data_IF_385132418905
#
_entry.id   IF_385132418905
#
_cell.length_a   1.000
_cell.length_b   1.000
_cell.length_c   1.000
_cell.angle_alpha   90.00
_cell.angle_beta   90.00
_cell.angle_gamma   90.00
#
_symmetry.space_group_name_H-M   'P 1'
#
loop_
_entity.id
_entity.type
_entity.pdbx_description
1 polymer ?
#
# COMPACT_ATOMS: atom_id res chain seq x y z
N UNK A 1 -17.59 -5.24 5.22
CA UNK A 1 -15.81 -5.22 4.66
C UNK A 1 -15.61 -5.62 2.98
N UNK A 2 -15.93 -4.47 1.97
CA UNK A 2 -15.44 -4.43 0.62
C UNK A 2 -14.45 -4.98 0.29
N UNK A 3 -14.67 -6.60 -0.72
CA UNK A 3 -13.02 -7.15 -1.21
C UNK A 3 -13.04 -6.21 -2.15
N UNK A 4 -11.68 -5.37 -2.51
CA UNK A 4 -10.87 -5.41 -3.95
C UNK A 4 -11.53 -5.78 -4.46
N UNK A 5 -12.60 -6.13 -5.73
CA UNK A 5 -12.58 -6.75 -6.93
C UNK A 5 -11.25 -6.52 -8.34
N UNK A 6 -10.92 -5.22 -8.56
CA UNK A 6 -10.12 -5.12 -9.57
C UNK A 6 -8.70 -4.27 -8.83
N UNK A 7 -7.59 -5.45 -10.23
CA UNK A 7 -6.51 -5.05 -10.30
C UNK A 7 -5.78 -3.68 -10.26
N UNK A 8 -6.53 -3.18 -10.90
CA UNK A 8 -6.46 -1.79 -10.67
C UNK A 8 -6.62 -0.78 -9.47
N UNK A 9 -7.59 -0.78 -8.54
CA UNK A 9 -7.66 -0.22 -7.27
C UNK A 9 -6.07 -0.54 -6.38
N UNK A 10 -5.83 -2.24 -6.51
CA UNK A 10 -4.59 -2.25 -5.79
C UNK A 10 -2.83 -1.71 -6.17
N UNK A 11 -3.26 -1.77 -7.68
CA UNK A 11 -2.01 -0.84 -8.34
C UNK A 11 -2.19 0.79 -7.72
N UNK A 12 -3.33 1.37 -7.73
CA UNK A 12 -3.46 2.83 -6.97
C UNK A 12 -2.89 2.55 -5.78
N UNK A 13 -3.61 2.16 -4.71
CA UNK A 13 -3.23 1.84 -2.91
C UNK A 13 -1.98 1.74 -3.08
N UNK A 14 -1.17 0.98 -4.17
CA UNK A 14 0.54 0.55 -3.74
C UNK A 14 0.81 2.00 -4.16
N UNK A 15 0.69 2.64 -5.50
CA UNK A 15 1.21 3.86 -5.87
C UNK A 15 1.19 4.69 -4.79
N UNK A 16 -0.12 5.21 -4.65
CA UNK A 16 -0.29 5.81 -3.38
C UNK A 16 0.79 6.02 -1.98
N UNK A 17 0.72 4.21 -1.39
CA UNK A 17 1.63 4.39 -0.42
C UNK A 17 3.28 4.25 -0.81
N UNK A 18 3.09 4.45 -1.94
CA UNK A 18 4.73 4.51 -2.22
C UNK A 18 5.31 5.93 -1.99
N UNK A 19 4.14 6.90 -2.93
CA UNK A 19 4.10 8.70 -2.42
C UNK A 19 4.14 8.69 -1.35
N UNK A 20 3.51 8.38 -0.23
CA UNK A 20 3.71 8.34 1.07
C UNK A 20 4.67 8.52 1.74
N UNK A 21 5.45 6.83 1.41
CA UNK A 21 6.12 6.57 2.19
C UNK A 21 8.05 7.85 1.54
N UNK A 22 7.94 8.58 0.68
CA UNK A 22 8.62 9.81 -0.10
C UNK A 22 8.43 10.61 0.99
N UNK A 23 7.08 11.02 1.78
CA UNK A 23 7.69 11.88 2.38
C UNK A 23 6.93 11.42 4.20
N UNK A 24 6.64 10.30 3.75
CA UNK A 24 6.57 10.09 5.44
C UNK A 24 7.63 10.13 6.73
N UNK A 25 6.86 10.45 7.85
CA UNK A 25 7.90 10.45 9.12
C UNK A 25 9.20 9.01 8.94
N UNK A 26 9.85 9.26 10.05
CA UNK A 26 10.30 7.60 10.38
C UNK A 26 9.43 6.74 10.60
N UNK A 27 8.37 7.19 11.88
CA UNK A 27 7.42 6.34 12.56
C UNK A 27 6.40 6.04 11.66
N UNK A 28 5.98 6.36 10.26
CA UNK A 28 4.57 6.25 9.47
C UNK A 28 5.39 5.55 8.50
N UNK A 29 6.73 5.91 8.09
CA UNK A 29 7.61 4.82 6.62
C UNK A 29 7.39 3.17 7.81
N UNK A 30 7.58 3.12 8.41
CA UNK A 30 7.35 1.55 9.04
C UNK A 30 6.11 1.05 8.66
N UNK A 31 4.67 2.17 8.92
CA UNK A 31 3.38 1.84 9.20
C UNK A 31 3.00 1.55 7.73
N UNK A 32 3.66 2.18 6.56
CA UNK A 32 3.68 2.34 4.90
C UNK A 32 3.80 1.18 4.93
N UNK A 33 5.18 1.00 4.86
CA UNK A 33 6.08 -0.42 4.58
C UNK A 33 4.97 -1.95 4.81
N UNK A 34 5.01 -1.62 6.09
CA UNK A 34 4.09 -3.08 6.41
C UNK A 34 2.53 -2.82 5.50
N UNK A 35 1.89 -1.76 5.02
CA UNK A 35 1.08 -1.67 4.61
C UNK A 35 0.84 -2.40 2.92
N UNK A 36 2.38 -1.50 2.53
CA UNK A 36 2.76 -1.98 1.33
C UNK A 36 3.06 -3.63 0.76
N UNK A 37 3.81 -4.33 1.87
CA UNK A 37 4.22 -5.74 1.58
C UNK A 37 2.76 -6.52 1.99
N UNK A 38 1.21 -5.93 2.70
CA UNK A 38 0.01 -6.57 2.78
C UNK A 38 -0.28 -6.40 1.03
N UNK A 39 -0.39 -5.35 0.89
CA UNK A 39 -0.99 -5.08 -0.78
C UNK A 39 -0.15 -6.13 -2.01
N UNK A 40 1.54 -6.19 -1.34
CA UNK A 40 2.22 -6.86 -2.46
C UNK A 40 2.01 -8.38 -2.07
N UNK A 41 1.40 -8.51 -0.91
CA UNK A 41 1.52 -10.07 -0.94
C UNK A 41 0.48 -10.83 -1.40
N UNK A 42 -0.82 -10.47 -1.11
CA UNK A 42 -2.20 -10.00 -1.55
C UNK A 42 -2.44 -10.46 -2.82
N UNK A 43 -1.70 -10.26 -3.60
CA UNK A 43 -1.95 -10.49 -5.36
C UNK A 43 -0.81 -11.03 -5.57
N UNK A 44 -0.32 -12.60 -4.99
CA UNK A 44 0.33 -13.07 -5.62
C UNK A 44 -0.62 -14.60 -5.48
#
# INVERSE_FOLDING_TARGET
>A
MMEPKNSGERRQVIGELRHQLRFASPQERDRIRQELNFWEMRGR
#
